data_IF_004887421490
#
_entry.id   IF_004887421490
#
_cell.length_a   1.000
_cell.length_b   1.000
_cell.length_c   1.000
_cell.angle_alpha   90.00
_cell.angle_beta   90.00
_cell.angle_gamma   90.00
#
_symmetry.space_group_name_H-M   'P 1'
#
loop_
_entity.id
_entity.type
_entity.pdbx_description
1 polymer ?
#
# COMPACT_ATOMS: atom_id res chain seq x y z
N UNK A 1 -25.41 -1.68 -13.25
CA UNK A 1 -24.72 -1.69 -13.15
C UNK A 1 -23.79 -1.99 -12.49
N UNK A 2 -23.16 -2.46 -12.72
CA UNK A 2 -22.53 -2.82 -12.57
C UNK A 2 -21.67 -3.35 -12.54
N UNK A 3 -20.72 -2.19 -13.24
CA UNK A 3 -19.27 -2.07 -13.10
C UNK A 3 -18.95 -1.58 -11.59
N UNK A 4 -19.64 -1.51 -10.93
CA UNK A 4 -19.36 -1.16 -9.83
C UNK A 4 -18.83 -2.42 -9.09
N UNK A 5 -18.93 -3.19 -10.13
CA UNK A 5 -18.50 -4.55 -9.15
C UNK A 5 -16.83 -4.60 -8.89
N UNK A 6 -16.45 -3.63 -9.83
CA UNK A 6 -14.41 -3.53 -9.66
C UNK A 6 -14.07 -2.62 -8.80
N UNK A 7 -15.28 -1.99 -8.07
CA UNK A 7 -15.72 -0.75 -6.65
C UNK A 7 -15.92 -1.17 -5.35
N UNK A 8 -16.40 -2.82 -5.21
CA UNK A 8 -16.79 -3.21 -4.08
C UNK A 8 -16.03 -3.13 -2.92
N UNK A 9 -14.68 -3.42 -3.09
CA UNK A 9 -14.42 -3.03 -1.73
C UNK A 9 -12.52 -2.52 -2.93
N UNK A 10 -11.68 -2.64 -1.33
CA UNK A 10 -10.31 -2.83 -1.90
C UNK A 10 -9.55 -3.99 -1.01
N UNK A 11 -8.33 -4.50 -1.91
CA UNK A 11 -7.69 -4.78 -1.05
C UNK A 11 -6.57 -4.24 0.22
N UNK A 12 -6.20 -4.64 1.13
CA UNK A 12 -5.21 -3.92 2.07
C UNK A 12 -4.18 -4.83 3.08
N UNK A 13 -3.28 -4.36 3.05
CA UNK A 13 -2.30 -5.49 3.38
C UNK A 13 -0.95 -4.13 4.24
N UNK A 14 0.09 -4.56 5.34
CA UNK A 14 0.78 -3.70 5.93
C UNK A 14 2.03 -3.90 4.76
N UNK A 15 2.28 -2.61 5.09
CA UNK A 15 3.67 -2.06 3.67
C UNK A 15 4.56 -3.36 4.09
N UNK A 16 5.51 -3.83 3.44
CA UNK A 16 6.68 -4.90 4.06
C UNK A 16 7.76 -3.81 3.93
N UNK A 17 7.52 -2.62 3.83
CA UNK A 17 9.16 -1.41 3.85
C UNK A 17 8.66 -0.51 4.59
N UNK A 18 7.63 -0.30 4.92
CA UNK A 18 7.35 1.06 6.18
C UNK A 18 5.84 0.69 6.85
N UNK A 19 5.86 1.09 7.68
CA UNK A 19 5.36 1.56 9.06
C UNK A 19 3.21 2.06 8.46
N UNK A 20 2.85 1.66 7.73
CA UNK A 20 1.79 1.74 7.15
C UNK A 20 0.77 0.14 6.50
N UNK A 21 -0.32 1.00 5.88
CA UNK A 21 -1.53 -0.12 5.64
C UNK A 21 -1.00 0.46 3.75
N UNK A 22 -0.75 -0.68 3.20
CA UNK A 22 -0.98 0.12 1.66
C UNK A 22 -2.56 -1.05 0.78
N UNK A 23 -3.22 0.53 0.55
CA UNK A 23 -4.50 -0.50 -0.03
C UNK A 23 -4.44 -0.21 -1.71
N UNK A 24 -5.02 -1.31 -2.46
CA UNK A 24 -5.70 -0.97 -3.69
C UNK A 24 -6.62 -1.76 -4.45
N UNK A 25 -7.13 -1.69 -5.77
CA UNK A 25 -7.79 -2.55 -6.11
C UNK A 25 -7.55 -4.05 -6.22
N UNK A 26 -8.71 -4.64 -7.32
CA UNK A 26 -8.05 -6.13 -7.09
C UNK A 26 -7.53 -6.19 -8.39
N UNK A 27 -7.72 -5.02 -9.39
CA UNK A 27 -6.73 -5.18 -10.43
C UNK A 27 -4.97 -4.51 -10.43
N UNK A 28 -4.85 -4.12 -9.17
CA UNK A 28 -3.33 -3.44 -8.71
C UNK A 28 -3.02 -5.10 -8.04
N UNK A 29 -3.84 -5.64 -6.74
CA UNK A 29 -3.42 -6.57 -6.46
C UNK A 29 -2.76 -7.88 -7.54
N UNK A 30 -3.69 -8.13 -8.57
CA UNK A 30 -3.44 -8.85 -9.62
C UNK A 30 -2.30 -9.39 -9.98
N UNK A 31 -1.93 -7.96 -10.34
CA UNK A 31 -0.54 -7.11 -11.43
C UNK A 31 -0.05 -7.76 -10.27
N UNK A 32 0.10 -7.48 -9.14
CA UNK A 32 1.87 -7.65 -8.27
C UNK A 32 1.64 -8.68 -8.08
N UNK A 33 0.44 -9.83 -7.77
CA UNK A 33 0.63 -11.46 -7.64
C UNK A 33 1.62 -11.88 -9.37
N UNK A 34 1.13 -11.28 -10.26
CA UNK A 34 1.19 -12.10 -11.55
C UNK A 34 3.13 -11.59 -11.69
N UNK A 35 3.14 -10.42 -11.16
CA UNK A 35 4.51 -9.89 -11.05
C UNK A 35 5.53 -11.27 -10.20
N UNK A 36 4.79 -11.34 -9.17
CA UNK A 36 5.39 -12.49 -7.95
C UNK A 36 5.65 -13.42 -9.01
N UNK A 37 4.58 -13.56 -9.57
CA UNK A 37 4.72 -15.43 -9.97
C UNK A 37 5.81 -15.48 -11.25
N UNK A 38 6.07 -14.44 -11.71
CA UNK A 38 7.36 -14.08 -12.42
C UNK A 38 8.65 -14.61 -12.77
N UNK A 39 8.71 -14.77 -11.13
CA UNK A 39 9.95 -14.80 -10.29
C UNK A 39 10.33 -16.44 -10.22
N UNK A 40 10.85 -16.94 -10.02
CA UNK A 40 11.54 -18.33 -9.69
C UNK A 40 10.01 -18.99 -8.99
N UNK A 41 10.38 -20.37 -9.09
CA UNK A 41 8.92 -20.76 -8.17
C UNK A 41 9.75 -21.09 -6.56
N UNK A 42 10.80 -21.58 -7.00
CA UNK A 42 12.08 -21.47 -5.41
C UNK A 42 12.61 -19.98 -4.83
N UNK A 43 12.18 -19.18 -5.36
CA UNK A 43 13.42 -18.03 -5.09
C UNK A 43 12.99 -17.62 -3.85
N UNK A 44 13.93 -16.71 -2.97
CA UNK A 44 14.01 -16.22 -1.63
C UNK A 44 12.33 -15.25 -2.05
N UNK A 45 13.00 -14.49 -3.21
CA UNK A 45 12.22 -13.45 -3.41
C UNK A 45 10.69 -13.39 -3.84
N UNK A 46 10.49 -14.21 -4.33
CA UNK A 46 9.35 -15.54 -4.29
C UNK A 46 8.27 -15.51 -3.01
N UNK A 47 9.20 -16.18 -2.47
CA UNK A 47 8.48 -16.45 -1.06
C UNK A 47 8.54 -15.66 -0.40
N UNK A 48 9.29 -14.69 -0.21
CA UNK A 48 9.34 -13.95 0.93
C UNK A 48 7.84 -12.86 0.48
N UNK A 49 7.93 -12.30 -0.82
CA UNK A 49 7.03 -11.35 -1.52
C UNK A 49 5.71 -11.78 -1.05
N UNK A 50 5.40 -13.33 -1.89
CA UNK A 50 3.77 -14.27 -1.30
C UNK A 50 3.61 -14.42 0.27
N UNK A 51 4.95 -14.10 1.51
CA UNK A 51 4.52 -14.40 2.75
C UNK A 51 4.05 -12.58 3.03
N UNK A 52 5.28 -11.37 3.19
CA UNK A 52 4.73 -10.07 3.51
C UNK A 52 3.53 -9.74 2.77
N UNK A 53 2.93 -10.00 1.54
CA UNK A 53 2.19 -9.07 1.04
C UNK A 53 0.97 -9.97 0.79
N UNK A 54 0.95 -11.02 -0.04
CA UNK A 54 -0.70 -11.89 -0.47
C UNK A 54 -0.91 -12.70 0.70
N UNK A 55 -0.18 -13.05 1.42
CA UNK A 55 -0.81 -13.88 2.42
C UNK A 55 -1.27 -13.25 3.70
N UNK A 56 -0.91 -11.70 3.87
CA UNK A 56 -1.57 -10.75 4.86
C UNK A 56 -2.31 -9.84 4.24
N UNK A 57 -2.58 -9.89 2.99
CA UNK A 57 -3.81 -9.05 2.64
C UNK A 57 -5.20 -9.41 2.86
N UNK A 58 -6.09 -8.72 3.52
CA UNK A 58 -7.25 -8.71 3.05
C UNK A 58 -8.25 -7.65 2.38
N UNK A 59 -9.24 -8.60 2.20
CA UNK A 59 -10.25 -7.25 1.44
C UNK A 59 -11.17 -6.92 2.16
N UNK A 60 -11.41 -6.09 2.23
CA UNK A 60 -12.29 -4.91 2.66
C UNK A 60 -13.17 -4.32 1.97
N UNK A 61 -15.05 -4.67 2.20
CA UNK A 61 -16.16 -4.20 1.26
C UNK A 61 -16.34 -2.73 1.41
N UNK A 62 -17.37 -2.19 0.93
CA UNK A 62 -17.46 -0.93 0.96
C UNK A 62 -19.27 -1.02 1.22
N UNK A 63 -19.47 -0.30 2.72
CA UNK A 63 -20.90 -0.67 2.86
C UNK A 63 -21.60 0.75 2.24
N UNK A 64 -22.67 0.66 1.99
CA UNK A 64 -23.90 1.65 1.11
C UNK A 64 -23.63 3.23 1.24
N UNK A 65 -22.67 3.56 2.13
CA UNK A 65 -22.03 4.98 2.23
C UNK A 65 -20.88 5.29 1.66
N UNK A 66 -20.23 3.35 1.63
CA UNK A 66 -18.39 3.90 1.07
C UNK A 66 -17.84 3.75 2.05
N UNK A 67 -18.04 3.57 2.59
CA UNK A 67 -17.01 3.41 4.16
C UNK A 67 -16.55 2.00 4.15
N UNK A 68 -15.71 1.73 4.32
CA UNK A 68 -14.67 0.07 4.67
C UNK A 68 -14.56 0.20 6.64
N UNK A 69 -14.70 -0.92 6.50
CA UNK A 69 -14.55 -1.27 8.13
C UNK A 69 -12.74 -1.89 7.79
N UNK A 70 -11.63 -1.52 8.36
CA UNK A 70 -10.92 -2.24 8.88
C UNK A 70 -10.61 -3.29 9.86
N UNK A 71 -9.87 -4.62 9.40
CA UNK A 71 -9.57 -5.21 10.38
C UNK A 71 -9.02 -4.65 11.79
N UNK A 72 -9.58 -5.16 12.71
CA UNK A 72 -8.40 -4.25 14.11
C UNK A 72 -7.19 -4.91 14.18
N UNK A 73 -7.03 -5.95 13.61
CA UNK A 73 -5.60 -6.46 13.27
C UNK A 73 -4.54 -5.69 12.22
N UNK A 74 -4.97 -5.14 11.48
CA UNK A 74 -4.35 -4.56 10.47
C UNK A 74 -4.00 -3.29 10.82
N UNK A 75 -4.93 -2.70 11.68
CA UNK A 75 -4.98 -1.72 12.07
C UNK A 75 -3.35 -1.65 13.13
N UNK A 76 -3.58 -2.68 14.40
CA UNK A 76 -2.68 -2.51 15.32
C UNK A 76 -1.41 -3.09 14.85
N UNK A 77 -1.43 -3.50 13.75
CA UNK A 77 0.16 -4.02 13.24
C UNK A 77 0.41 -2.89 12.79
N UNK A 78 0.66 -1.68 12.92
CA UNK A 78 0.81 -0.56 12.29
C UNK A 78 0.94 0.51 13.07
N UNK A 79 0.65 0.19 14.42
CA UNK A 79 -0.13 1.40 14.95
C UNK A 79 -0.85 2.56 15.34
N UNK A 80 -1.97 2.31 14.24
CA UNK A 80 -3.29 3.10 13.93
C UNK A 80 -3.94 3.50 14.99
N UNK A 81 -4.32 4.28 15.55
CA UNK A 81 -4.63 4.68 17.05
C UNK A 81 -6.29 4.60 16.66
N UNK A 82 -6.57 6.73 16.70
CA UNK A 82 -7.57 7.17 16.37
C UNK A 82 -8.22 7.72 15.22
N UNK A 83 -7.16 8.04 14.39
CA UNK A 83 -7.38 8.43 13.63
C UNK A 83 -6.70 8.01 12.06
N UNK A 84 -6.67 8.10 11.28
CA UNK A 84 -6.05 7.77 9.70
C UNK A 84 -5.67 8.73 9.07
N UNK A 85 -4.52 8.82 8.45
CA UNK A 85 -4.11 9.96 7.55
C UNK A 85 -4.04 8.82 6.02
N UNK A 86 -4.73 9.61 5.01
CA UNK A 86 -4.64 8.72 3.99
C UNK A 86 -3.93 9.20 2.61
N UNK A 87 -2.88 8.51 2.21
CA UNK A 87 -2.05 9.04 1.16
C UNK A 87 -2.26 8.50 -0.07
N UNK A 88 -2.34 9.42 -0.90
CA UNK A 88 -2.42 8.85 -2.83
C UNK A 88 -1.07 8.39 -3.55
N UNK A 89 -1.33 7.30 -3.60
CA UNK A 89 0.68 7.44 -4.16
C UNK A 89 -0.06 6.90 -5.55
N UNK A 90 -0.84 6.86 -6.30
CA UNK A 90 -1.49 6.90 -8.09
C UNK A 90 -2.21 5.93 -7.92
N UNK A 91 -1.68 4.72 -8.39
CA UNK A 91 -2.35 3.30 -8.18
C UNK A 91 -3.00 2.78 -7.33
N UNK A 92 -2.08 2.83 -6.06
CA UNK A 92 -2.16 2.82 -4.59
C UNK A 92 -2.11 4.00 -3.82
N UNK A 93 -2.53 3.78 -2.30
CA UNK A 93 -2.92 4.64 -1.36
C UNK A 93 -2.18 4.04 -0.37
N UNK A 94 -1.84 4.46 0.91
CA UNK A 94 -1.49 4.16 2.43
C UNK A 94 -2.53 5.14 3.00
N UNK A 95 -2.33 4.10 4.10
CA UNK A 95 -2.74 4.53 5.13
C UNK A 95 -1.96 4.42 6.59
N UNK A 96 -1.80 5.42 7.46
CA UNK A 96 -0.91 5.81 8.54
C UNK A 96 -1.34 6.40 9.56
N UNK A 97 -1.29 6.26 10.73
CA UNK A 97 -1.30 6.69 11.83
C UNK A 97 -0.75 7.98 11.45
N UNK A 98 -1.09 9.23 11.64
CA UNK A 98 -0.85 10.64 11.44
C UNK A 98 0.53 10.92 12.16
N UNK A 99 0.33 10.61 13.07
CA UNK A 99 1.63 11.61 14.16
C UNK A 99 2.94 10.67 13.28
N UNK A 100 2.80 9.71 13.10
CA UNK A 100 3.93 8.33 12.73
C UNK A 100 4.28 8.93 11.13
N UNK A 101 2.97 9.07 10.43
CA UNK A 101 3.30 9.42 9.31
C UNK A 101 3.97 11.07 8.77
N UNK A 102 3.54 12.10 10.03
CA UNK A 102 4.87 13.10 10.11
C UNK A 102 5.59 13.02 10.22
N UNK A 103 6.41 11.93 11.25
CA UNK A 103 7.46 11.73 11.66
C UNK A 103 8.22 11.53 10.35
N UNK A 104 7.80 10.40 9.31
CA UNK A 104 8.12 9.57 8.19
C UNK A 104 8.20 10.87 7.09
N UNK A 105 7.47 11.84 6.96
CA UNK A 105 7.26 12.33 5.92
C UNK A 105 8.94 13.57 6.32
N UNK A 106 8.90 14.20 7.34
CA UNK A 106 10.04 14.81 7.37
C UNK A 106 11.23 14.00 6.88
N UNK A 107 11.56 13.19 7.34
CA UNK A 107 12.40 12.36 6.87
C UNK A 107 12.70 12.17 5.37
N UNK A 108 11.52 11.68 5.20
CA UNK A 108 11.54 11.49 3.44
C UNK A 108 11.81 12.68 2.67
N UNK A 109 11.04 13.88 3.16
CA UNK A 109 11.38 15.52 2.47
C UNK A 109 13.07 15.52 2.25
N UNK A 110 13.85 15.39 3.54
CA UNK A 110 15.15 15.44 3.45
C UNK A 110 15.76 14.42 2.88
N UNK A 111 15.48 13.45 2.87
CA UNK A 111 16.14 12.39 1.86
C UNK A 111 15.75 12.48 0.29
N UNK A 112 15.08 13.49 0.09
CA UNK A 112 14.01 13.45 -0.93
C UNK A 112 15.26 14.68 -2.04
N UNK A 113 15.02 15.50 -0.96
CA UNK A 113 15.99 16.73 -1.35
C UNK A 113 17.39 16.44 -1.94
N UNK A 114 18.07 15.10 -0.97
CA UNK A 114 19.39 15.10 -1.63
C UNK A 114 19.59 13.80 -2.41
N UNK A 115 18.62 13.51 -2.85
CA UNK A 115 18.42 12.56 -3.81
C UNK A 115 18.03 13.19 -4.90
N UNK A 116 17.17 14.08 -5.14
CA UNK A 116 16.37 15.05 -5.94
C UNK A 116 17.84 15.36 -7.27
N UNK A 117 19.13 15.37 -6.55
CA UNK A 117 20.51 15.98 -7.49
C UNK A 117 20.68 14.67 -8.18
N UNK A 118 20.49 14.04 -8.09
CA UNK A 118 20.50 12.37 -8.28
C UNK A 118 19.84 11.82 -9.63
N UNK A 119 18.58 12.51 -9.73
CA UNK A 119 17.85 12.16 -10.57
C UNK A 119 18.06 12.33 -11.43
N UNK A 120 18.11 11.38 -12.83
CA UNK A 120 18.34 11.74 -14.51
C UNK A 120 17.27 12.73 -14.68
N UNK A 121 17.27 13.69 -15.58
CA UNK A 121 16.32 14.28 -15.76
C UNK A 121 16.54 14.53 -17.24
N UNK A 122 15.50 14.66 -18.00
CA UNK A 122 15.30 14.96 -19.46
C UNK A 122 16.09 16.33 -20.07
N UNK A 123 16.95 16.94 -20.51
CA UNK A 123 17.62 17.91 -20.61
C UNK A 123 16.40 18.45 -21.20
N UNK A 124 15.35 18.73 -21.60
CA UNK A 124 14.57 19.31 -22.55
C UNK A 124 13.32 19.76 -21.40
N UNK A 125 13.98 19.45 -20.18
CA UNK A 125 12.55 19.81 -19.18
C UNK A 125 13.06 20.80 -18.48
#
# INVERSE_FOLDING_TARGET
MYKRQGLKGLICYPSPTLTSIEGCTFNRIKKLSDAIDSLGPFSEERSSFSSSILADSHQVGFDKEGRVILPSEIIGSVGIKNEIAFIGMGETFQMWDPETYNNYKKENQKQAQEKLSKLQWSKDI
#
